data_IF_476943948981
#
_entry.id   IF_476943948981
#
_cell.length_a   1.000
_cell.length_b   1.000
_cell.length_c   1.000
_cell.angle_alpha   90.00
_cell.angle_beta   90.00
_cell.angle_gamma   90.00
#
_symmetry.space_group_name_H-M   'P 1'
#
loop_
_entity.id
_entity.type
_entity.pdbx_description
1 polymer ?
#
# COMPACT_ATOMS: atom_id res chain seq x y z
N UNK A 1 -5.07 37.03 -0.20
CA UNK A 1 -5.41 36.11 1.18
C UNK A 1 -5.87 36.52 2.29
N UNK A 2 -6.49 35.27 3.00
CA UNK A 2 -7.36 35.66 3.80
C UNK A 2 -6.55 36.26 5.69
N UNK A 3 -7.07 37.46 5.81
CA UNK A 3 -6.11 38.26 6.62
C UNK A 3 -6.79 39.78 7.22
N UNK A 4 -7.33 39.81 6.11
CA UNK A 4 -7.02 41.33 5.98
C UNK A 4 -8.92 42.32 6.54
N UNK A 5 -9.20 41.17 7.89
CA UNK A 5 -10.32 41.65 9.02
C UNK A 5 -9.76 40.93 10.04
N UNK A 6 -9.54 42.15 11.18
CA UNK A 6 -9.21 41.22 12.57
C UNK A 6 -10.81 40.78 13.36
N UNK A 7 -11.26 40.12 13.17
CA UNK A 7 -11.78 39.05 14.16
C UNK A 7 -11.64 38.42 14.97
N UNK A 8 -11.51 37.95 16.43
CA UNK A 8 -10.88 37.20 16.89
C UNK A 8 -11.40 35.75 16.75
N UNK A 9 -12.19 35.53 16.09
CA UNK A 9 -11.94 33.87 15.52
C UNK A 9 -12.46 33.88 13.99
N UNK A 10 -11.45 34.74 13.35
CA UNK A 10 -11.41 35.07 11.80
C UNK A 10 -9.71 34.38 11.51
N UNK A 11 -9.44 34.58 10.16
CA UNK A 11 -8.37 34.39 9.86
C UNK A 11 -7.52 35.43 9.94
N UNK A 12 -5.88 35.34 10.23
CA UNK A 12 -4.95 36.01 10.88
C UNK A 12 -3.73 35.56 9.67
N UNK A 13 -2.96 36.26 9.95
CA UNK A 13 -1.81 36.18 8.78
C UNK A 13 -0.98 35.13 9.78
N UNK A 14 -1.04 35.04 11.09
CA UNK A 14 -0.20 34.25 11.99
C UNK A 14 -0.82 32.51 11.84
N UNK A 15 -2.19 32.47 11.76
CA UNK A 15 -2.93 31.51 11.79
C UNK A 15 -2.77 31.18 9.91
N UNK A 16 -2.49 31.92 8.78
CA UNK A 16 -2.34 31.46 7.66
C UNK A 16 -1.00 30.76 7.30
N UNK A 17 -0.04 31.26 7.97
CA UNK A 17 1.43 30.93 8.08
C UNK A 17 1.11 29.29 8.96
N UNK A 18 0.73 29.47 10.34
CA UNK A 18 0.50 27.80 10.73
C UNK A 18 -0.21 26.98 9.89
N UNK A 19 -1.18 27.57 9.51
CA UNK A 19 -2.03 26.48 8.58
C UNK A 19 -1.37 25.97 6.94
N UNK A 20 -0.71 26.77 6.63
CA UNK A 20 0.04 26.69 5.05
C UNK A 20 1.55 25.47 5.55
N UNK A 21 1.87 25.86 6.72
CA UNK A 21 3.02 25.57 7.20
C UNK A 21 2.67 23.85 7.52
N UNK A 22 1.80 23.76 8.14
CA UNK A 22 1.47 22.22 8.45
C UNK A 22 0.79 21.57 7.49
N UNK A 23 -0.19 22.05 6.47
CA UNK A 23 -0.40 21.45 5.60
C UNK A 23 0.70 21.17 4.77
N UNK A 24 1.49 21.85 4.28
CA UNK A 24 3.09 21.68 3.65
C UNK A 24 3.73 20.35 3.97
N UNK A 25 3.09 20.20 5.38
CA UNK A 25 4.40 18.86 6.22
C UNK A 25 3.22 17.78 6.59
N UNK A 26 1.82 18.04 6.38
CA UNK A 26 1.22 16.86 6.65
C UNK A 26 -0.02 16.24 5.34
N UNK A 27 -0.20 17.25 4.53
CA UNK A 27 -1.16 17.33 3.33
C UNK A 27 -2.75 17.14 3.65
N UNK A 28 -2.78 17.19 5.08
CA UNK A 28 -4.38 17.09 6.20
C UNK A 28 -4.75 17.99 5.86
N UNK A 29 -5.85 18.75 5.36
CA UNK A 29 -6.84 20.08 5.86
C UNK A 29 -7.06 19.66 6.74
N UNK A 30 -7.58 18.52 7.54
CA UNK A 30 -8.50 19.18 8.76
C UNK A 30 -7.11 18.82 9.81
N UNK A 31 -6.20 18.24 10.03
CA UNK A 31 -5.11 18.54 10.75
C UNK A 31 -4.56 20.26 10.79
N UNK A 32 -4.38 20.25 9.41
CA UNK A 32 -3.62 21.78 9.72
C UNK A 32 -5.14 22.84 9.86
N UNK A 33 -5.78 22.69 9.49
CA UNK A 33 -7.57 23.44 10.40
C UNK A 33 -7.28 23.74 11.51
N UNK A 34 -7.08 22.56 12.43
CA UNK A 34 -7.32 22.32 13.61
C UNK A 34 -5.79 23.05 14.85
N UNK A 35 -4.51 22.67 13.94
CA UNK A 35 -3.57 23.11 14.70
C UNK A 35 -3.46 24.40 14.27
N UNK A 36 -3.96 25.45 12.91
CA UNK A 36 -4.25 26.57 12.94
C UNK A 36 -5.28 27.34 13.86
N UNK A 37 -6.00 26.52 14.44
CA UNK A 37 -7.44 27.09 15.29
C UNK A 37 -8.49 27.85 14.31
N UNK A 38 -8.71 27.37 13.13
CA UNK A 38 -9.78 27.23 12.35
C UNK A 38 -10.59 26.22 11.96
N UNK A 39 -11.52 26.56 11.61
CA UNK A 39 -12.73 25.39 11.08
C UNK A 39 -12.49 25.16 9.72
N UNK A 40 -12.47 23.79 9.28
CA UNK A 40 -12.40 22.96 8.32
C UNK A 40 -13.17 23.92 7.03
N UNK A 41 -14.77 24.47 7.48
CA UNK A 41 -15.23 24.78 6.95
C UNK A 41 -14.85 26.63 6.45
N UNK A 42 -14.46 27.03 7.33
CA UNK A 42 -13.72 27.79 6.84
C UNK A 42 -12.26 28.23 5.89
N UNK A 43 -11.32 27.15 6.30
CA UNK A 43 -10.65 26.64 5.39
C UNK A 43 -11.16 26.75 3.87
N UNK A 44 -12.61 25.50 3.51
CA UNK A 44 -13.05 25.96 2.69
C UNK A 44 -13.61 27.03 1.83
N UNK A 45 -14.66 27.86 2.25
CA UNK A 45 -15.08 29.02 2.18
C UNK A 45 -13.55 30.34 1.62
N UNK A 46 -12.37 30.20 2.35
CA UNK A 46 -11.35 30.89 2.04
C UNK A 46 -10.80 30.80 0.68
N UNK A 47 -10.69 29.07 0.45
CA UNK A 47 -10.19 29.32 -0.76
C UNK A 47 -10.74 28.95 -2.03
N UNK A 48 -12.58 29.21 -1.83
CA UNK A 48 -13.31 29.59 -2.68
C UNK A 48 -12.88 31.29 -3.05
N UNK A 49 -12.72 31.86 -2.11
CA UNK A 49 -13.10 33.29 -1.81
C UNK A 49 -11.66 33.95 -2.71
N UNK A 50 -10.43 33.47 -2.10
CA UNK A 50 -9.44 34.18 -2.28
C UNK A 50 -8.56 33.09 -2.94
N UNK A 51 -8.37 32.94 -4.51
CA UNK A 51 -7.59 32.64 -5.05
C UNK A 51 -6.03 33.04 -4.95
N UNK A 52 -5.35 33.37 -4.78
CA UNK A 52 -4.02 33.07 -4.12
C UNK A 52 -3.40 32.10 -3.25
N UNK A 53 -5.04 32.41 -2.13
CA UNK A 53 -4.84 31.27 -0.90
C UNK A 53 -4.80 29.95 -1.02
N UNK A 54 -5.84 29.44 -1.99
CA UNK A 54 -6.45 28.21 -2.90
C UNK A 54 -5.03 27.97 -3.52
N UNK A 55 -4.50 28.46 -4.15
CA UNK A 55 -2.63 28.11 -4.60
C UNK A 55 -1.65 27.80 -3.88
N UNK A 56 -1.71 28.58 -2.87
CA UNK A 56 -1.02 28.54 -1.58
C UNK A 56 -1.01 27.36 -0.96
N UNK A 57 -2.74 26.42 -0.81
CA UNK A 57 -3.08 25.67 -0.36
C UNK A 57 -2.71 24.48 -1.51
N UNK A 58 -2.45 24.30 -2.79
CA UNK A 58 -2.46 23.47 -3.88
C UNK A 58 -0.48 23.28 -3.65
N UNK A 59 -0.29 24.14 -3.20
CA UNK A 59 1.72 24.04 -3.14
C UNK A 59 2.00 23.31 -2.33
N UNK A 60 1.11 24.08 -0.83
CA UNK A 60 2.09 23.26 0.36
C UNK A 60 1.27 21.33 0.49
N UNK A 61 0.16 21.38 -0.74
CA UNK A 61 -0.52 19.46 -0.69
C UNK A 61 0.61 19.02 -1.32
N UNK A 62 1.28 19.81 -2.64
CA UNK A 62 2.20 19.42 -3.77
C UNK A 62 3.43 18.80 -2.70
N UNK A 63 3.94 20.16 -1.86
CA UNK A 63 5.05 20.13 -1.07
C UNK A 63 5.08 18.27 -0.16
N UNK A 64 3.86 18.46 0.90
CA UNK A 64 3.95 17.37 1.18
C UNK A 64 3.82 15.73 0.65
N UNK A 65 3.04 16.06 -0.45
CA UNK A 65 3.25 14.70 -1.20
C UNK A 65 4.14 14.15 -2.05
N UNK A 66 5.42 15.08 -1.77
CA UNK A 66 6.61 14.78 -2.27
C UNK A 66 7.93 13.91 -1.00
N UNK A 67 7.24 14.32 -0.07
CA UNK A 67 7.88 13.47 1.27
C UNK A 67 6.79 12.34 1.23
N UNK A 68 5.51 12.11 1.29
CA UNK A 68 5.33 11.03 1.54
C UNK A 68 5.45 10.01 0.72
N UNK A 69 5.38 10.52 -0.74
CA UNK A 69 5.60 9.73 -1.77
C UNK A 69 6.97 9.07 -1.50
N UNK A 70 8.47 9.92 -1.67
CA UNK A 70 9.85 9.34 -0.89
C UNK A 70 9.60 8.46 0.43
N UNK A 71 8.70 8.39 1.31
CA UNK A 71 8.27 7.36 2.50
C UNK A 71 8.19 6.22 1.99
N UNK A 72 6.65 6.61 1.22
CA UNK A 72 6.49 5.69 0.29
C UNK A 72 7.10 4.27 -0.50
N UNK A 73 8.00 4.94 -1.08
CA UNK A 73 8.85 4.51 -1.65
C UNK A 73 10.17 3.73 -0.97
N UNK A 74 10.26 4.35 -0.37
CA UNK A 74 11.53 3.36 0.52
C UNK A 74 10.53 2.23 1.50
N UNK A 75 9.26 2.50 1.73
CA UNK A 75 8.70 1.17 2.24
C UNK A 75 8.19 -0.04 1.45
N UNK A 76 8.15 0.82 0.32
CA UNK A 76 7.78 -0.33 -1.32
C UNK A 76 8.84 -1.10 -1.64
N UNK A 77 9.94 -0.56 -1.57
CA UNK A 77 11.14 -1.16 -2.11
C UNK A 77 12.04 -1.42 -1.28
N UNK A 78 12.65 -0.95 -0.32
CA UNK A 78 13.16 -0.77 0.79
C UNK A 78 12.70 -1.51 1.55
N UNK A 79 11.57 -1.68 1.72
CA UNK A 79 10.62 -2.23 3.41
C UNK A 79 11.13 -1.81 4.31
N UNK A 80 10.71 -2.47 5.31
CA UNK A 80 10.70 -1.84 6.62
C UNK A 80 10.89 -3.52 7.53
N UNK A 81 11.65 -2.88 8.58
CA UNK A 81 12.35 -4.29 9.89
C UNK A 81 10.82 -5.10 10.04
N UNK A 82 11.14 -5.98 10.15
CA UNK A 82 9.70 -6.69 10.93
C UNK A 82 10.50 -7.71 11.67
N UNK A 83 10.06 -7.46 13.17
CA UNK A 83 10.12 -8.41 14.23
C UNK A 83 9.42 -9.43 14.56
N UNK A 84 9.47 -10.75 14.17
CA UNK A 84 8.81 -11.74 14.47
C UNK A 84 9.06 -12.32 16.15
N UNK A 85 8.27 -11.76 16.96
CA UNK A 85 8.02 -12.36 18.70
C UNK A 85 6.87 -13.76 18.81
N UNK A 86 8.07 -14.61 19.17
CA UNK A 86 6.75 -15.89 19.66
C UNK A 86 7.12 -16.17 21.09
N UNK A 87 5.96 -16.41 21.89
CA UNK A 87 6.55 -16.99 23.42
C UNK A 87 7.40 -15.52 24.28
N UNK A 88 7.44 -14.05 24.04
CA UNK A 88 8.62 -13.48 24.27
C UNK A 88 9.44 -13.30 23.98
N UNK A 89 9.96 -14.16 22.93
CA UNK A 89 11.44 -13.81 22.42
C UNK A 89 11.48 -13.67 21.25
N UNK A 90 12.29 -12.72 20.42
CA UNK A 90 12.49 -12.76 18.99
C UNK A 90 12.94 -13.77 18.33
N UNK A 91 11.87 -14.35 17.37
CA UNK A 91 12.30 -15.12 16.89
C UNK A 91 12.87 -15.26 15.30
N UNK A 92 12.33 -14.05 14.38
CA UNK A 92 13.26 -13.42 13.50
C UNK A 92 13.02 -12.26 13.16
N UNK A 93 14.12 -11.87 12.33
CA UNK A 93 13.86 -10.62 11.82
C UNK A 93 14.40 -10.33 10.38
N UNK A 94 13.21 -9.88 9.73
CA UNK A 94 13.21 -9.77 8.30
C UNK A 94 12.69 -8.69 7.63
N UNK A 95 13.42 -7.88 6.55
CA UNK A 95 13.38 -6.68 6.11
C UNK A 95 12.00 -7.08 4.87
N UNK A 96 10.55 -6.35 4.76
CA UNK A 96 9.54 -6.77 4.43
C UNK A 96 8.95 -5.42 3.60
N UNK A 97 8.91 -5.58 2.58
CA UNK A 97 8.34 -4.80 1.29
C UNK A 97 7.13 -4.34 1.65
N UNK A 98 6.19 -3.22 0.59
CA UNK A 98 5.16 -3.48 0.94
C UNK A 98 4.38 -3.04 0.19
N UNK A 99 3.87 -4.25 -0.90
CA UNK A 99 2.93 -4.50 -2.21
C UNK A 99 1.94 -3.18 -2.07
N UNK A 100 1.64 -3.01 -1.00
CA UNK A 100 0.33 -1.89 -0.60
C UNK A 100 0.87 -0.80 -0.91
N UNK A 101 1.85 -0.45 -0.34
CA UNK A 101 1.96 0.93 -1.02
C UNK A 101 3.15 1.40 -2.36
N UNK A 102 3.76 0.13 -2.96
CA UNK A 102 4.16 0.06 -4.57
C UNK A 102 3.20 0.40 -5.59
N UNK A 103 1.57 -0.82 -5.26
CA UNK A 103 0.51 -0.58 -6.30
C UNK A 103 -0.05 1.20 -6.01
N UNK A 104 0.19 1.91 -4.66
CA UNK A 104 -0.07 2.99 -4.29
C UNK A 104 0.82 4.19 -5.30
N UNK A 105 1.76 3.96 -5.43
CA UNK A 105 2.97 4.58 -6.27
C UNK A 105 2.45 4.78 -7.86
N UNK A 106 2.42 3.35 -8.36
CA UNK A 106 2.04 2.91 -9.55
C UNK A 106 0.67 3.52 -10.17
N UNK A 107 -0.45 3.36 -9.12
CA UNK A 107 -1.42 4.23 -9.56
C UNK A 107 -1.34 5.89 -10.11
N UNK A 108 -0.60 6.14 -9.21
CA UNK A 108 0.12 7.88 -9.12
C UNK A 108 0.62 8.30 -9.96
N UNK A 109 1.76 7.40 -9.95
CA UNK A 109 2.67 7.47 -11.15
C UNK A 109 2.58 8.18 -12.75
N UNK A 110 1.58 6.78 -13.10
CA UNK A 110 1.48 6.93 -14.62
C UNK A 110 0.00 6.45 -15.17
N UNK A 111 -0.77 5.63 -14.35
CA UNK A 111 -2.37 5.44 -14.64
C UNK A 111 -3.28 6.28 -14.14
N UNK A 112 -2.92 7.15 -13.88
CA UNK A 112 -4.12 8.14 -13.21
C UNK A 112 -5.39 8.47 -14.50
N UNK A 113 -4.49 8.77 -15.51
CA UNK A 113 -4.89 9.50 -16.64
C UNK A 113 -5.76 8.20 -17.82
N UNK A 114 -5.82 7.09 -17.11
CA UNK A 114 -5.95 5.50 -17.96
C UNK A 114 -7.71 6.09 -17.71
N UNK A 115 -8.29 6.27 -17.99
CA UNK A 115 -9.96 5.83 -18.07
C UNK A 115 -9.95 4.34 -18.08
N UNK A 116 -10.55 3.60 -17.06
CA UNK A 116 -10.72 2.40 -17.97
C UNK A 116 -11.53 2.18 -18.99
N UNK A 117 -11.43 2.06 -19.87
CA UNK A 117 -11.99 2.01 -20.92
C UNK A 117 -11.86 0.31 -20.97
N UNK A 118 -12.99 -0.46 -20.57
CA UNK A 118 -13.61 -1.85 -21.20
C UNK A 118 -13.17 -1.75 -22.76
N UNK A 119 -12.47 -1.93 -23.29
CA UNK A 119 -12.07 -2.60 -24.51
C UNK A 119 -12.78 -3.61 -25.27
N UNK A 120 -13.85 -4.14 -26.00
CA UNK A 120 -13.48 -5.39 -26.43
C UNK A 120 -12.53 -6.43 -27.18
N UNK A 121 -12.58 -7.71 -27.16
CA UNK A 121 -11.21 -8.12 -27.79
C UNK A 121 -10.73 -8.04 -29.23
N UNK A 122 -11.82 -7.51 -29.77
CA UNK A 122 -11.26 -6.97 -31.31
C UNK A 122 -10.79 -5.70 -30.75
N UNK A 123 -11.81 -4.93 -30.40
CA UNK A 123 -11.02 -3.32 -30.08
C UNK A 123 -9.31 -3.15 -29.39
N UNK A 124 -9.39 -4.05 -28.20
CA UNK A 124 -8.15 -4.66 -27.87
C UNK A 124 -6.99 -4.59 -28.89
N UNK A 125 -7.36 -5.66 -29.84
CA UNK A 125 -6.29 -5.72 -31.19
C UNK A 125 -6.05 -4.84 -31.70
N UNK A 126 -6.74 -3.50 -31.97
CA UNK A 126 -6.98 -3.23 -32.98
C UNK A 126 -5.99 -1.69 -32.35
N UNK A 127 -6.13 -1.59 -31.35
CA UNK A 127 -5.87 -0.44 -29.93
C UNK A 127 -4.36 -0.55 -29.92
N UNK A 128 -3.96 0.79 -31.09
CA UNK A 128 -2.74 1.65 -31.02
C UNK A 128 -1.84 2.54 -30.08
N UNK A 129 -1.59 1.91 -29.12
CA UNK A 129 -0.69 3.16 -27.87
C UNK A 129 -0.74 4.13 -28.66
N UNK A 130 -0.95 5.37 -28.31
CA UNK A 130 -0.62 6.61 -28.81
C UNK A 130 1.24 6.40 -28.87
N UNK A 131 1.93 7.33 -29.34
CA UNK A 131 3.54 7.18 -29.35
C UNK A 131 3.96 7.97 -28.32
N UNK A 132 3.15 8.82 -27.23
CA UNK A 132 3.27 9.69 -26.06
C UNK A 132 3.03 8.53 -25.07
N UNK A 133 2.14 8.03 -24.82
CA UNK A 133 1.90 6.99 -23.72
C UNK A 133 2.56 5.50 -23.94
N UNK A 134 3.08 4.93 -25.09
CA UNK A 134 4.22 3.92 -25.50
C UNK A 134 5.38 3.85 -24.60
N UNK A 135 5.95 4.17 -24.45
CA UNK A 135 6.95 3.99 -23.04
C UNK A 135 6.23 3.42 -21.52
N UNK A 136 5.00 3.60 -21.65
CA UNK A 136 4.63 3.22 -20.37
C UNK A 136 3.85 2.21 -19.63
N UNK A 137 3.79 1.71 -21.14
CA UNK A 137 3.72 0.23 -21.15
C UNK A 137 4.47 -0.74 -21.66
N UNK A 138 4.69 -2.07 -21.06
CA UNK A 138 5.04 -3.00 -21.17
C UNK A 138 5.07 -3.91 -22.62
N UNK A 139 5.26 -4.11 -23.48
CA UNK A 139 4.78 -5.30 -24.48
C UNK A 139 5.05 -6.50 -23.80
N UNK A 140 4.40 -7.78 -24.38
CA UNK A 140 4.07 -9.21 -23.73
C UNK A 140 5.61 -9.49 -23.76
N UNK A 141 6.60 -9.12 -24.78
CA UNK A 141 8.03 -9.55 -25.58
C UNK A 141 8.70 -8.76 -24.60
N UNK A 142 8.65 -7.85 -24.31
CA UNK A 142 9.34 -6.80 -23.04
C UNK A 142 9.21 -7.09 -22.22
N UNK A 143 8.39 -7.76 -21.35
CA UNK A 143 7.69 -7.93 -19.95
C UNK A 143 8.53 -9.17 -19.91
N UNK A 144 8.71 -10.00 -20.86
CA UNK A 144 8.96 -11.29 -20.49
C UNK A 144 10.77 -11.53 -21.57
N UNK A 145 11.00 -10.53 -21.59
CA UNK A 145 13.00 -10.44 -21.97
C UNK A 145 13.68 -10.02 -20.77
N UNK A 146 12.51 -8.55 -19.99
CA UNK A 146 12.48 -8.64 -18.33
C UNK A 146 13.78 -7.28 -18.13
N UNK A 147 13.27 -6.66 -17.67
CA UNK A 147 13.74 -5.57 -16.62
C UNK A 147 14.08 -6.13 -15.37
N UNK A 148 15.73 -7.00 -15.17
CA UNK A 148 15.79 -7.65 -13.97
C UNK A 148 16.51 -6.50 -13.11
N UNK A 149 15.38 -6.25 -11.77
CA UNK A 149 16.07 -5.53 -10.74
C UNK A 149 17.14 -6.86 -10.39
N UNK A 150 18.27 -6.19 -10.18
CA UNK A 150 19.37 -6.84 -9.70
C UNK A 150 19.67 -6.92 -8.12
N UNK A 151 19.36 -7.77 -7.68
CA UNK A 151 19.99 -8.00 -6.02
C UNK A 151 20.04 -9.49 -5.67
N UNK A 152 20.51 -10.65 -7.22
CA UNK A 152 21.40 -11.82 -7.14
C UNK A 152 21.82 -12.06 -8.21
N UNK A 153 22.71 -11.59 -8.62
CA UNK A 153 23.45 -11.47 -9.97
C UNK A 153 24.19 -12.71 -10.24
N UNK A 154 24.67 -13.87 -9.19
CA UNK A 154 25.55 -15.05 -9.22
C UNK A 154 24.94 -16.46 -8.56
N UNK A 155 24.15 -16.69 -9.37
CA UNK A 155 23.43 -18.22 -9.76
C UNK A 155 22.11 -18.36 -10.53
N UNK A 156 22.42 -18.58 -11.53
CA UNK A 156 20.98 -19.19 -12.87
C UNK A 156 20.86 -20.72 -12.28
N UNK A 157 21.83 -21.29 -11.51
CA UNK A 157 21.00 -22.56 -11.22
C UNK A 157 20.98 -23.03 -9.74
N UNK A 158 21.28 -21.45 -8.69
CA UNK A 158 20.81 -21.26 -7.46
C UNK A 158 19.16 -21.22 -7.25
N UNK A 159 18.51 -22.36 -7.36
CA UNK A 159 17.02 -22.46 -6.73
C UNK A 159 16.02 -21.62 -7.20
N UNK A 160 15.45 -22.03 -8.52
CA UNK A 160 14.25 -22.27 -8.57
C UNK A 160 13.73 -23.19 -7.64
N UNK A 161 13.55 -23.32 -6.59
CA UNK A 161 12.67 -23.75 -5.83
C UNK A 161 11.31 -23.84 -6.22
N UNK A 162 11.06 -24.89 -6.90
CA UNK A 162 10.13 -25.44 -8.09
C UNK A 162 9.16 -25.59 -6.45
N UNK A 163 8.20 -24.95 -6.25
CA UNK A 163 7.21 -25.10 -5.45
C UNK A 163 6.59 -26.40 -5.18
N UNK A 164 6.26 -26.69 -4.34
CA UNK A 164 6.24 -28.05 -4.34
C UNK A 164 4.96 -28.62 -5.12
N UNK A 165 5.10 -29.66 -5.73
CA UNK A 165 3.62 -29.55 -6.42
C UNK A 165 2.83 -29.93 -6.10
N UNK A 166 1.23 -29.97 -6.68
CA UNK A 166 -0.14 -30.13 -5.65
C UNK A 166 0.14 -31.69 -5.48
N UNK A 167 0.83 -32.72 -5.70
CA UNK A 167 0.83 -34.16 -5.04
C UNK A 167 2.06 -34.05 -3.52
N UNK A 168 3.28 -32.89 -3.67
CA UNK A 168 3.97 -33.01 -2.51
C UNK A 168 3.30 -32.41 -1.68
N UNK A 169 2.24 -31.24 -2.00
CA UNK A 169 1.88 -30.34 -0.88
C UNK A 169 0.60 -31.25 -0.07
N UNK A 170 0.18 -32.27 -1.17
CA UNK A 170 -0.73 -33.13 -0.87
C UNK A 170 -0.13 -34.27 0.63
N UNK A 171 0.61 -34.55 0.33
CA UNK A 171 1.75 -35.50 1.05
C UNK A 171 1.99 -34.91 2.21
N UNK A 172 2.36 -33.84 2.50
CA UNK A 172 2.64 -32.97 3.26
C UNK A 172 1.62 -32.59 4.68
N UNK A 173 0.10 -31.86 3.54
CA UNK A 173 -0.80 -31.87 4.48
C UNK A 173 -0.95 -33.41 5.45
N UNK A 174 -1.12 -35.14 4.72
CA UNK A 174 -0.98 -36.17 5.19
C UNK A 174 -0.82 -36.00 6.28
N UNK A 175 0.47 -35.74 5.66
CA UNK A 175 1.68 -36.40 6.99
C UNK A 175 1.72 -35.73 8.37
N UNK A 176 1.02 -34.28 8.36
CA UNK A 176 0.62 -33.20 9.15
C UNK A 176 -0.83 -33.73 10.24
N UNK A 177 -1.53 -34.26 9.29
CA UNK A 177 -2.86 -34.52 9.65
C UNK A 177 -2.59 -35.64 11.09
N UNK A 178 -2.29 -36.53 11.24
CA UNK A 178 -1.94 -36.99 12.69
C UNK A 178 -1.59 -36.21 13.61
N UNK A 179 -0.45 -35.39 13.76
CA UNK A 179 -0.32 -34.67 14.58
C UNK A 179 -1.18 -33.44 15.08
N UNK A 180 -1.98 -32.75 13.77
CA UNK A 180 -3.15 -31.95 14.27
C UNK A 180 -3.83 -32.66 14.91
N UNK A 181 -4.42 -33.59 14.69
CA UNK A 181 -5.21 -34.68 15.41
C UNK A 181 -5.17 -34.85 16.97
N UNK A 182 -3.88 -35.11 17.20
CA UNK A 182 -3.18 -35.20 18.25
C UNK A 182 -3.13 -34.10 18.92
N UNK A 183 -2.77 -32.98 18.48
CA UNK A 183 -2.78 -31.50 19.23
C UNK A 183 -4.12 -31.19 19.40
N UNK A 184 -4.95 -31.40 19.21
CA UNK A 184 -6.62 -31.29 18.91
C UNK A 184 -7.62 -31.80 19.76
N UNK A 185 -6.60 -33.09 20.27
CA UNK A 185 -7.27 -34.34 21.51
C UNK A 185 -8.12 -35.21 20.74
N UNK A 186 -8.32 -35.03 18.83
CA UNK A 186 -9.27 -35.97 18.91
C UNK A 186 -9.11 -37.71 18.93
N UNK A 187 -8.14 -37.99 18.91
CA UNK A 187 -7.88 -39.08 19.67
C UNK A 187 -8.78 -39.57 21.32
N UNK A 188 -8.50 -38.39 22.04
CA UNK A 188 -9.06 -38.75 23.14
C UNK A 188 -10.83 -38.40 23.28
N UNK A 189 -11.39 -38.73 22.16
CA UNK A 189 -12.83 -38.20 22.33
C UNK A 189 -13.25 -39.86 22.24
N UNK A 190 -13.05 -40.62 22.79
CA UNK A 190 -13.28 -42.03 22.92
C UNK A 190 -14.25 -41.96 24.32
N UNK A 191 -15.23 -42.76 24.37
CA UNK A 191 -16.67 -43.05 25.47
C UNK A 191 -15.72 -43.76 26.08
N UNK A 192 -15.06 -43.11 27.46
CA UNK A 192 -15.06 -43.75 28.78
C UNK A 192 -15.49 -45.47 29.05
N UNK A 193 -16.73 -45.40 28.89
CA UNK A 193 -17.65 -46.79 29.49
C UNK A 193 -17.14 -47.70 28.26
N UNK A 194 -17.17 -47.44 27.26
CA UNK A 194 -17.08 -48.61 25.62
C UNK A 194 -16.05 -47.99 24.62
N UNK A 195 -15.56 -47.16 25.28
CA UNK A 195 -14.11 -47.51 24.31
C UNK A 195 -14.23 -47.09 22.75
N UNK A 196 -15.84 -46.29 22.41
CA UNK A 196 -15.90 -46.48 20.89
C UNK A 196 -15.86 -44.87 20.60
N UNK A 197 -15.57 -44.16 19.42
CA UNK A 197 -15.43 -43.16 18.79
C UNK A 197 -16.86 -42.62 18.82
N UNK A 198 -16.60 -40.85 19.46
CA UNK A 198 -17.99 -40.49 19.65
C UNK A 198 -18.52 -39.72 18.32
N UNK A 199 -17.87 -40.02 17.21
CA UNK A 199 -18.24 -39.70 16.21
C UNK A 199 -19.14 -40.42 14.99
N UNK A 200 -19.17 -41.98 15.76
CA UNK A 200 -19.70 -42.77 14.51
C UNK A 200 -18.98 -43.63 13.79
N UNK A 201 -18.59 -45.13 13.32
CA UNK A 201 -18.53 -45.27 11.71
C UNK A 201 -20.05 -45.00 10.94
#
# INVERSE_FOLDING_TARGET
>A
MPGLRVRSDGWTAARTRVFLAVLGQTGCITDAARIAGVSRTSVNRSRALFAPFDTACGEAIARALRGLEAVAYERAVEGREMVVIRDGKEVERRIVPSDSMLGLLIKRGDLKTGRDVQLTPEEARAYELPAAVRHRFLSREEYFDGIVFDKTRDDWDAGKVQGPTSEETDAAILDRVPKLRQQRGFERMLCEDCGASIWGD
#
